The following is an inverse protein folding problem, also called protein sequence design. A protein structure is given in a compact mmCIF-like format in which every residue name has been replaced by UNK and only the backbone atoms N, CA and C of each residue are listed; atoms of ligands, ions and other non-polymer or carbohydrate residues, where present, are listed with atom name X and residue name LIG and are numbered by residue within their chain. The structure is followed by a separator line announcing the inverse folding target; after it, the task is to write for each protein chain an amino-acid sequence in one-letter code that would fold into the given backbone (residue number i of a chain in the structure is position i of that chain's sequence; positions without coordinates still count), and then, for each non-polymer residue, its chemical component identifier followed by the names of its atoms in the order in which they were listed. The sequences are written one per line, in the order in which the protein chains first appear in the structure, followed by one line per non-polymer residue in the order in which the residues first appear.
data_IF_333992070825
#
_entry.id   IF_333992070825
#
_cell.length_a   1.000
_cell.length_b   1.000
_cell.length_c   1.000
_cell.angle_alpha   90.00
_cell.angle_beta   90.00
_cell.angle_gamma   90.00
#
_symmetry.space_group_name_H-M   'P 1'
#
loop_
_entity.id
_entity.type
_entity.pdbx_description
1 polymer ?
#
# COMPACT_ATOMS: atom_id res chain seq x y z
N UNK A 1 -9.84 -22.16 5.33
CA UNK A 1 -9.03 -20.79 5.03
C UNK A 1 -9.86 -19.81 5.51
N UNK A 2 -9.91 -18.47 6.48
CA UNK A 2 -10.90 -17.52 6.02
C UNK A 2 -11.20 -16.75 5.42
N UNK A 3 -12.24 -16.84 4.25
CA UNK A 3 -12.43 -15.98 2.96
C UNK A 3 -11.39 -14.70 3.53
N UNK A 4 -12.63 -13.81 4.43
CA UNK A 4 -12.25 -12.28 4.85
C UNK A 4 -11.14 -12.25 4.97
N UNK A 5 -10.01 -12.83 5.53
CA UNK A 5 -8.86 -12.51 5.57
C UNK A 5 -7.97 -12.42 4.37
N UNK A 6 -8.20 -13.18 3.69
CA UNK A 6 -7.38 -13.34 2.13
C UNK A 6 -8.05 -12.41 1.13
N UNK A 7 -9.58 -12.14 1.27
CA UNK A 7 -9.80 -11.06 0.23
C UNK A 7 -9.56 -9.92 0.49
N UNK A 8 -9.70 -8.89 1.84
CA UNK A 8 -9.10 -7.99 2.20
C UNK A 8 -7.85 -8.05 2.21
N UNK A 9 -6.88 -9.10 2.66
CA UNK A 9 -5.27 -8.92 2.53
C UNK A 9 -4.79 -8.29 1.13
N UNK A 10 -5.53 -8.81 0.03
CA UNK A 10 -5.12 -8.61 -1.30
C UNK A 10 -6.38 -7.67 -1.57
N UNK A 11 -7.20 -7.02 -1.35
CA UNK A 11 -7.31 -5.99 -1.72
C UNK A 11 -6.08 -4.54 -0.99
N UNK A 12 -5.72 -4.64 0.14
CA UNK A 12 -5.02 -4.09 0.63
C UNK A 12 -3.97 -3.98 0.35
N UNK A 13 -3.38 -5.18 0.01
CA UNK A 13 -1.64 -5.04 -0.68
C UNK A 13 -2.42 -4.96 -1.67
N UNK A 14 -3.34 -5.09 -2.62
CA UNK A 14 -2.79 -4.09 -3.67
C UNK A 14 -2.40 -2.77 -4.06
N UNK A 15 -3.35 -1.80 -2.97
CA UNK A 15 -3.14 -0.53 -2.88
C UNK A 15 -2.12 -0.22 -2.35
N UNK A 16 -1.30 -1.00 -0.93
CA UNK A 16 -0.36 -0.59 -0.48
C UNK A 16 1.30 -1.20 -1.17
N UNK A 17 1.43 -2.23 -1.97
CA UNK A 17 2.16 -2.48 -2.85
C UNK A 17 2.45 -1.99 -3.95
N UNK A 18 1.76 -0.87 -4.46
CA UNK A 18 1.55 -0.44 -5.41
C UNK A 18 2.26 1.11 -5.04
N UNK A 19 1.94 1.51 -3.98
CA UNK A 19 2.17 2.84 -3.50
C UNK A 19 3.74 2.29 -3.43
N UNK A 20 4.09 1.51 -2.59
CA UNK A 20 5.66 1.09 -2.17
C UNK A 20 6.40 0.99 -3.40
N UNK A 21 5.87 0.51 -4.21
CA UNK A 21 6.63 0.40 -5.55
C UNK A 21 6.72 1.69 -5.97
N UNK A 22 5.94 2.52 -6.17
CA UNK A 22 5.44 3.85 -6.57
C UNK A 22 6.74 4.66 -5.91
N UNK A 23 6.86 4.43 -4.61
CA UNK A 23 7.77 5.33 -4.06
C UNK A 23 9.03 4.90 -3.20
N UNK A 24 9.62 3.58 -3.83
CA UNK A 24 10.81 3.19 -3.97
C UNK A 24 10.57 3.04 -1.88
N UNK A 25 9.59 2.41 -1.08
CA UNK A 25 8.84 2.22 0.18
C UNK A 25 10.92 1.20 0.64
N UNK A 26 11.20 1.92 1.73
CA UNK A 26 12.31 0.68 2.25
C UNK A 26 11.53 -0.28 3.01
N UNK A 27 12.08 -1.55 2.83
CA UNK A 27 11.08 -2.57 3.38
C UNK A 27 11.82 -2.66 5.15
N UNK A 28 13.53 -2.45 5.17
CA UNK A 28 13.98 -2.32 6.46
C UNK A 28 13.56 -1.17 7.49
N UNK A 29 13.59 -0.09 6.54
CA UNK A 29 12.75 1.08 7.15
C UNK A 29 11.88 1.71 6.75
N UNK A 30 10.38 0.82 6.37
CA UNK A 30 9.56 1.04 6.08
C UNK A 30 8.36 1.75 7.76
N UNK A 31 7.82 2.54 7.18
CA UNK A 31 6.95 3.64 8.17
C UNK A 31 5.71 3.56 6.92
N UNK A 32 4.40 3.14 8.04
CA UNK A 32 3.07 3.24 7.41
C UNK A 32 2.24 4.96 6.97
N UNK A 33 3.49 6.07 7.88
CA UNK A 33 2.98 7.06 7.76
C UNK A 33 2.86 7.79 6.91
N UNK A 34 3.81 7.12 5.88
CA UNK A 34 4.17 7.48 4.42
C UNK A 34 3.18 7.34 3.36
N UNK A 35 2.30 5.79 3.64
CA UNK A 35 1.12 5.72 2.78
C UNK A 35 0.21 6.41 3.55
N UNK A 36 0.32 6.46 4.55
CA UNK A 36 -1.12 6.97 5.41
C UNK A 36 -1.48 8.77 4.66
N UNK A 37 -0.35 9.02 4.92
CA UNK A 37 0.16 10.42 4.79
C UNK A 37 -0.27 10.83 2.87
N UNK A 38 0.16 9.95 2.36
CA UNK A 38 -0.27 10.05 0.92
C UNK A 38 -1.93 9.67 0.49
N UNK A 39 -2.57 9.05 1.50
CA UNK A 39 -4.01 9.04 1.15
C UNK A 39 -5.06 10.00 1.76
N UNK A 40 -4.46 10.51 3.05
CA UNK A 40 -5.05 12.03 3.30
C UNK A 40 -4.98 12.81 2.26
N UNK A 41 -3.44 13.28 1.75
CA UNK A 41 -3.40 14.27 0.76
C UNK A 41 -4.32 13.66 -0.36
N UNK A 42 -4.42 12.69 -0.89
CA UNK A 42 -4.81 12.25 -2.24
C UNK A 42 -6.60 12.41 -2.03
N UNK A 43 -7.15 12.36 -0.46
CA UNK A 43 -8.29 11.92 -0.65
C UNK A 43 -9.39 13.72 -0.04
N UNK A 44 -7.72 14.46 0.25
CA UNK A 44 -8.15 15.75 1.11
C UNK A 44 -9.01 15.91 2.38
N UNK A 45 -8.37 14.42 3.05
CA UNK A 45 -9.12 13.79 4.68
C UNK A 45 -8.49 14.87 5.63
N UNK A 46 -9.46 15.01 6.45
CA UNK A 46 -8.98 15.96 7.70
C UNK A 46 -8.67 14.92 8.72
N UNK A 47 -7.69 14.88 9.78
CA UNK A 47 -7.61 14.19 10.67
C UNK A 47 -7.58 15.16 12.07
N UNK A 48 -8.36 14.49 12.94
CA UNK A 48 -8.80 15.61 13.92
C UNK A 48 -8.67 14.59 15.15
N UNK A 49 -7.55 14.83 16.22
CA UNK A 49 -7.43 14.44 17.34
C UNK A 49 -9.09 15.16 18.33
N UNK A 50 -9.48 13.64 19.00
CA UNK A 50 -10.29 14.16 20.06
C UNK A 50 -10.16 13.90 21.49
N UNK A 51 -10.68 13.70 21.79
CA UNK A 51 -11.09 13.22 23.71
C UNK A 51 -12.51 12.99 23.74
N UNK A 52 -12.94 12.04 23.57
CA UNK A 52 -14.33 11.41 23.95
C UNK A 52 -14.91 11.04 25.31
N UNK A 53 -15.74 11.84 25.50
CA UNK A 53 -16.62 11.70 26.99
C UNK A 53 -17.15 10.49 27.32
N UNK A 54 -17.30 9.62 26.13
CA UNK A 54 -17.54 8.28 26.14
C UNK A 54 -16.24 7.76 25.94
N UNK A 55 -16.21 6.68 26.80
CA UNK A 55 -14.69 5.85 26.48
C UNK A 55 -15.30 4.62 25.59
N UNK A 56 -16.00 4.28 25.35
CA UNK A 56 -16.16 3.54 24.26
C UNK A 56 -16.19 3.58 22.88
N UNK A 57 -15.61 5.35 22.46
CA UNK A 57 -15.48 5.57 21.12
C UNK A 57 -13.76 5.86 20.78
N UNK A 58 -13.65 4.95 19.97
CA UNK A 58 -12.02 4.92 19.73
C UNK A 58 -11.45 5.80 18.41
N UNK A 59 -12.21 5.63 17.30
CA UNK A 59 -12.40 6.62 16.49
C UNK A 59 -13.54 6.64 15.68
N UNK A 60 -13.13 7.65 14.97
CA UNK A 60 -15.10 8.07 14.52
C UNK A 60 -14.27 8.48 12.79
N UNK A 61 -15.28 8.20 11.91
CA UNK A 61 -15.19 8.15 10.18
C UNK A 61 -16.62 9.03 10.03
N UNK A 62 -16.67 10.24 9.20
CA UNK A 62 -17.59 11.17 9.15
C UNK A 62 -17.45 11.58 7.75
N UNK A 63 -18.30 11.49 6.60
CA UNK A 63 -18.04 11.62 5.61
C UNK A 63 -19.49 12.63 5.16
N UNK A 64 -19.65 13.62 4.39
CA UNK A 64 -20.59 14.61 4.53
C UNK A 64 -20.16 15.80 3.09
N UNK A 65 -21.06 16.79 3.13
CA UNK A 65 -20.98 17.84 2.05
C UNK A 65 -19.80 18.39 2.20
N UNK A 66 -19.75 18.69 3.78
CA UNK A 66 -18.27 19.55 4.05
C UNK A 66 -17.03 18.72 3.68
N UNK A 67 -17.30 17.00 3.92
CA UNK A 67 -15.71 16.56 3.26
C UNK A 67 -15.87 15.48 3.89
N UNK A 68 -14.25 15.18 4.02
CA UNK A 68 -14.07 13.43 4.99
C UNK A 68 -12.63 13.96 6.09
N UNK A 69 -13.29 13.51 6.93
CA UNK A 69 -12.50 13.59 8.66
C UNK A 69 -12.76 12.12 9.22
N UNK A 70 -11.11 11.91 9.74
CA UNK A 70 -11.17 11.01 11.16
C UNK A 70 -10.49 11.47 11.58
N UNK A 71 -11.22 11.44 13.16
CA UNK A 71 -11.10 11.51 14.48
C UNK A 71 -10.60 9.95 15.15
N UNK A 72 -9.55 10.72 16.29
CA UNK A 72 -9.14 9.43 17.40
C UNK A 72 -8.94 9.83 18.42
N UNK A 73 -8.86 9.19 19.30
CA UNK A 73 -8.62 9.15 21.13
C UNK A 73 -7.08 9.89 21.19
N UNK A 74 -7.35 10.82 21.29
CA UNK A 74 -5.88 11.40 21.60
C UNK A 74 -4.97 11.17 22.79
N UNK A 75 -5.73 10.42 23.90
CA UNK A 75 -4.90 9.99 25.17
C UNK A 75 -4.82 8.74 24.70
N UNK A 76 -4.79 8.38 23.92
CA UNK A 76 -4.38 6.60 23.89
C UNK A 76 -3.25 6.81 23.57
N UNK A 77 -2.43 5.65 23.96
CA UNK A 77 -1.23 5.34 23.08
C UNK A 77 -0.47 5.56 21.73
N UNK A 78 0.38 5.98 21.34
CA UNK A 78 0.90 6.19 19.86
C UNK A 78 0.53 4.78 18.95
N UNK A 79 1.03 3.44 19.75
CA UNK A 79 0.29 2.58 18.94
C UNK A 79 -0.86 1.97 18.64
N UNK A 80 -1.81 2.43 19.44
CA UNK A 80 -3.05 2.53 18.98
C UNK A 80 -3.70 3.44 18.47
N UNK A 81 -3.09 4.51 18.92
CA UNK A 81 -3.65 5.97 17.51
C UNK A 81 -3.30 5.37 16.01
N UNK A 82 -2.12 4.81 15.71
CA UNK A 82 -1.48 4.47 14.27
C UNK A 82 -2.52 3.25 14.18
N UNK A 83 -3.22 2.24 14.78
CA UNK A 83 -4.16 1.23 14.52
C UNK A 83 -5.59 1.73 13.95
N UNK A 84 -5.92 2.60 15.13
CA UNK A 84 -7.80 2.92 14.46
C UNK A 84 -7.41 4.37 13.28
N UNK A 85 -5.98 5.18 13.59
CA UNK A 85 -5.66 5.41 12.19
C UNK A 85 -6.05 5.07 10.85
N UNK A 86 -5.09 3.82 10.53
CA UNK A 86 -4.91 2.73 9.58
C UNK A 86 -6.58 2.12 9.52
N UNK A 87 -7.70 1.54 10.81
CA UNK A 87 -8.53 1.12 10.64
C UNK A 87 -9.64 2.30 10.02
N UNK A 88 -9.68 3.58 10.40
CA UNK A 88 -10.53 4.67 9.51
C UNK A 88 -10.07 4.22 8.17
N UNK A 89 -9.07 4.76 7.66
CA UNK A 89 -8.39 4.42 6.34
C UNK A 89 -9.15 3.50 5.76
N UNK A 90 -9.09 2.33 6.30
CA UNK A 90 -9.69 0.97 5.90
C UNK A 90 -11.59 1.16 5.45
N UNK A 91 -12.20 1.58 6.57
CA UNK A 91 -13.59 1.77 6.19
C UNK A 91 -13.49 2.60 5.22
N UNK A 92 -12.71 4.11 4.87
CA UNK A 92 -12.53 4.45 3.54
C UNK A 92 -12.34 3.72 2.57
N UNK A 93 -11.11 3.35 2.26
CA UNK A 93 -10.78 2.78 1.28
C UNK A 93 -11.40 1.58 0.64
N UNK A 94 -11.84 0.33 1.75
CA UNK A 94 -12.89 -0.62 1.22
C UNK A 94 -14.29 -0.15 0.96
N UNK A 95 -14.51 0.89 1.01
CA UNK A 95 -16.18 1.52 0.28
C UNK A 95 -17.17 0.80 1.51
N UNK A 96 -16.59 0.96 3.01
CA UNK A 96 -18.14 0.57 3.44
C UNK A 96 -19.22 1.63 3.87
N UNK A 97 -20.26 0.83 3.49
CA UNK A 97 -20.94 1.28 3.06
C UNK A 97 -21.68 2.65 4.78
N UNK A 98 -21.95 3.69 4.77
CA UNK A 98 -22.46 4.60 5.55
C UNK A 98 -21.17 5.55 5.59
N UNK A 99 -21.95 6.75 6.05
CA UNK A 99 -21.65 8.49 6.16
C UNK A 99 -21.33 8.45 7.70
N UNK A 100 -21.21 7.62 8.35
CA UNK A 100 -20.63 7.86 9.91
C UNK A 100 -20.02 6.06 10.85
N UNK A 101 -18.65 6.29 10.99
CA UNK A 101 -18.14 4.81 11.28
C UNK A 101 -17.72 5.02 12.60
N UNK A 102 -18.27 4.65 13.65
CA UNK A 102 -17.17 4.89 14.96
C UNK A 102 -16.98 3.42 15.94
N UNK A 103 -15.64 3.27 15.62
CA UNK A 103 -15.17 2.01 16.46
C UNK A 103 -15.69 2.42 17.74
N UNK A 104 -15.86 1.08 18.33
CA UNK A 104 -16.63 1.02 19.49
C UNK A 104 -16.29 -0.25 20.11
N UNK A 105 -16.02 -0.95 21.91
CA UNK A 105 -15.58 -1.91 22.15
C UNK A 105 -17.15 -2.88 21.84
N UNK A 106 -18.25 -2.79 21.81
CA UNK A 106 -19.30 -3.09 21.54
C UNK A 106 -19.96 -3.55 20.10
N UNK A 107 -18.66 -3.19 19.18
CA UNK A 107 -19.46 -3.42 17.71
C UNK A 107 -18.44 -4.18 17.07
N UNK A 108 -17.32 -4.75 17.23
CA UNK A 108 -15.92 -5.10 17.28
C UNK A 108 -16.52 -6.66 16.15
N UNK A 109 -17.30 -7.47 16.54
CA UNK A 109 -17.88 -8.51 15.41
C UNK A 109 -18.47 -8.27 14.07
N UNK A 110 -18.75 -6.94 14.45
CA UNK A 110 -19.45 -6.56 12.51
C UNK A 110 -18.45 -7.20 11.27
N UNK A 111 -18.69 -7.48 10.49
CA UNK A 111 -18.07 -7.57 8.84
C UNK A 111 -17.30 -6.65 8.89
N UNK A 112 -17.13 -5.34 8.59
CA UNK A 112 -16.99 -3.94 8.43
C UNK A 112 -15.83 -3.98 9.36
N UNK A 113 -16.11 -3.85 10.45
CA UNK A 113 -15.24 -3.87 11.42
C UNK A 113 -13.88 -4.34 11.61
N UNK A 114 -14.29 -6.07 11.11
CA UNK A 114 -13.09 -6.81 11.09
C UNK A 114 -12.62 -6.82 9.65
N UNK A 115 -12.85 -6.56 8.65
CA UNK A 115 -12.25 -5.78 6.90
C UNK A 115 -11.79 -4.75 7.46
N UNK A 116 -11.69 -3.84 8.22
CA UNK A 116 -10.90 -2.51 8.87
C UNK A 116 -9.54 -2.99 9.38
N UNK A 117 -10.17 -3.66 10.22
CA UNK A 117 -9.13 -4.57 11.40
C UNK A 117 -8.22 -5.22 10.48
N UNK A 118 -8.63 -5.89 9.67
CA UNK A 118 -7.43 -6.71 8.36
C UNK A 118 -7.24 -5.80 7.55
N UNK A 119 -7.31 -4.66 7.64
CA UNK A 119 -6.90 -3.82 6.67
C UNK A 119 -5.20 -2.85 7.29
N UNK A 120 -5.77 -2.54 8.44
CA UNK A 120 -4.87 -1.83 9.19
C UNK A 120 -4.18 -2.92 9.72
N UNK A 121 -4.60 -3.96 10.34
CA UNK A 121 -2.66 -4.91 10.17
C UNK A 121 -1.75 -4.97 9.14
N UNK A 122 -2.47 -5.06 7.99
CA UNK A 122 -1.80 -5.43 6.85
C UNK A 122 -1.03 -4.10 6.48
N UNK A 123 -1.46 -2.79 6.92
CA UNK A 123 -0.75 -1.89 6.38
C UNK A 123 0.27 -1.41 7.30
N UNK A 124 0.14 -1.69 8.44
CA UNK A 124 1.32 -1.20 9.68
C UNK A 124 2.21 -2.48 9.23
N UNK A 125 1.90 -3.60 9.29
CA UNK A 125 3.33 -4.55 9.47
C UNK A 125 2.54 -5.71 8.27
N UNK A 126 2.89 -5.20 6.69
CA UNK A 126 3.05 -5.33 5.28
C UNK A 126 3.59 -7.27 5.48
N UNK A 127 3.50 -7.94 4.69
CA UNK A 127 4.24 -9.42 4.22
C UNK A 127 5.60 -9.32 4.61
N UNK A 128 5.67 -8.42 3.05
CA UNK A 128 6.95 -8.37 2.56
C UNK A 128 8.22 -7.59 3.56
N UNK A 129 7.64 -6.72 4.28
CA UNK A 129 7.98 -6.33 5.96
C UNK A 129 8.52 -7.47 6.68
N UNK A 130 7.60 -8.01 7.24
CA UNK A 130 7.73 -8.93 8.54
C UNK A 130 8.86 -9.98 7.77
N UNK A 131 8.78 -10.59 6.33
CA UNK A 131 9.27 -11.19 5.80
C UNK A 131 11.03 -10.76 5.48
N UNK A 132 10.96 -9.42 5.49
CA UNK A 132 12.48 -8.43 5.32
C UNK A 132 12.99 -8.30 7.11
N UNK A 133 11.97 -7.96 8.06
CA UNK A 133 12.85 -8.01 9.24
C UNK A 133 13.19 -9.12 10.01
N UNK A 134 11.90 -10.18 10.29
CA UNK A 134 11.99 -11.12 10.62
C UNK A 134 12.94 -12.10 10.14
N UNK A 135 12.72 -13.15 8.92
CA UNK A 135 13.43 -13.56 8.12
C UNK A 135 14.95 -13.23 7.99
N UNK A 136 14.89 -12.16 7.12
CA UNK A 136 16.14 -11.77 6.23
C UNK A 136 17.09 -10.89 7.75
N UNK A 137 17.16 -10.09 8.00
CA UNK A 137 17.45 -9.43 9.22
C UNK A 137 17.67 -9.89 10.82
N UNK A 138 16.62 -11.09 11.02
CA UNK A 138 16.98 -11.90 12.23
C UNK A 138 16.06 -10.83 13.58
N UNK A 139 15.73 -9.59 13.01
CA UNK A 139 15.00 -9.13 14.04
C UNK A 139 14.25 -9.58 15.42
N UNK A 140 14.31 -9.03 16.66
CA UNK A 140 14.05 -9.54 17.97
C UNK A 140 12.61 -9.34 18.08
N UNK A 141 11.44 -9.36 18.00
CA UNK A 141 10.02 -9.50 18.48
C UNK A 141 9.82 -8.05 18.73
N UNK A 142 10.63 -7.54 20.10
CA UNK A 142 10.43 -6.32 20.39
C UNK A 142 11.11 -4.82 19.57
N UNK A 143 12.41 -5.51 19.28
CA UNK A 143 12.87 -4.72 17.93
C UNK A 143 11.23 -4.75 16.63
N UNK A 144 10.75 -5.28 16.24
CA UNK A 144 10.26 -5.06 15.40
C UNK A 144 8.41 -4.55 15.75
N UNK A 145 8.19 -4.76 16.82
CA UNK A 145 6.89 -4.02 17.85
C UNK A 145 7.35 -2.46 17.81
N UNK A 146 8.33 -1.86 17.97
CA UNK A 146 8.90 -0.60 18.48
C UNK A 146 9.39 0.09 16.65
N UNK A 147 9.94 -0.92 16.42
CA UNK A 147 10.29 0.06 14.60
C UNK A 147 9.35 0.02 13.33
N UNK A 148 7.94 -0.44 13.75
CA UNK A 148 6.52 -0.75 13.47
C UNK A 148 5.75 0.72 13.79
N UNK A 149 6.11 1.10 15.19
CA UNK A 149 5.14 1.18 16.07
C UNK A 149 3.66 1.06 16.39
N UNK A 150 3.91 -0.51 16.81
CA UNK A 150 2.61 -1.33 17.13
C UNK A 150 2.66 -2.17 18.13
N UNK A 151 1.72 -2.65 18.99
CA UNK A 151 1.12 -3.05 20.12
C UNK A 151 1.55 -4.33 19.86
N UNK A 152 2.01 -5.34 20.95
CA UNK A 152 2.47 -6.79 21.14
C UNK A 152 1.09 -7.81 20.92
N UNK A 153 0.35 -7.24 20.73
CA UNK A 153 -1.50 -8.23 19.96
C UNK A 153 -1.30 -7.66 19.05
N UNK A 154 -1.39 -6.65 18.17
CA UNK A 154 -1.49 -6.63 17.15
C UNK A 154 -0.61 -7.62 16.25
N UNK A 155 0.98 -7.37 16.50
CA UNK A 155 1.98 -8.24 15.87
C UNK A 155 1.77 -9.58 15.94
N UNK A 156 1.46 -10.16 17.62
CA UNK A 156 1.13 -11.31 17.06
C UNK A 156 -0.08 -12.12 16.41
N UNK A 157 -1.28 -11.62 16.35
CA UNK A 157 -2.20 -11.65 15.88
C UNK A 157 -1.81 -11.57 14.01
N UNK A 158 -1.12 -10.28 13.92
CA UNK A 158 -0.69 -10.63 12.53
C UNK A 158 0.43 -11.36 11.76
N UNK A 159 0.86 -12.04 12.91
CA UNK A 159 1.79 -13.17 12.32
C UNK A 159 0.96 -14.13 12.41
N UNK A 160 0.02 -14.45 13.38
CA UNK A 160 -0.44 -15.89 13.50
C UNK A 160 -1.72 -15.51 12.04
N UNK A 161 -2.33 -14.37 11.68
CA UNK A 161 -2.87 -14.75 10.34
C UNK A 161 -2.17 -14.68 8.88
N UNK A 162 -0.89 -14.10 9.09
CA UNK A 162 0.20 -14.56 8.09
C UNK A 162 0.20 -16.22 7.80
N UNK A 163 0.67 -16.64 8.91
CA UNK A 163 1.16 -18.21 8.64
C UNK A 163 0.02 -19.14 8.74
N UNK A 164 -1.18 -18.64 8.96
CA UNK A 164 -2.73 -19.13 8.92
C UNK A 164 -3.27 -19.75 7.44
N UNK A 165 -2.89 -18.79 7.13
CA UNK A 165 -3.04 -18.48 5.35
C UNK A 165 -2.37 -19.73 4.42
N UNK A 166 -0.62 -20.35 4.79
CA UNK A 166 0.18 -20.65 4.03
C UNK A 166 0.34 -22.02 4.91
N UNK A 167 -0.48 -22.15 6.05
CA UNK A 167 -0.36 -23.58 6.78
C UNK A 167 -1.69 -23.76 7.85
N UNK A 168 -2.81 -23.82 7.21
CA UNK A 168 -4.30 -24.43 7.19
C UNK A 168 -4.23 -26.04 8.42
N UNK A 169 -4.96 -25.46 9.30
CA UNK A 169 -5.12 -26.57 10.25
C UNK A 169 -4.05 -26.34 11.41
N UNK A 170 -3.22 -25.98 11.29
CA UNK A 170 -1.66 -25.99 12.26
C UNK A 170 -1.67 -24.35 13.31
N UNK A 171 -2.71 -24.05 13.25
CA UNK A 171 -2.96 -23.04 14.16
C UNK A 171 -1.92 -23.15 16.04
N UNK A 172 -2.26 -24.20 15.94
CA UNK A 172 -1.41 -24.21 17.84
C UNK A 172 0.34 -24.38 17.75
N UNK A 173 0.56 -25.29 16.39
CA UNK A 173 2.04 -24.97 16.12
C UNK A 173 2.54 -23.55 15.71
N UNK A 174 1.72 -22.48 15.27
CA UNK A 174 1.88 -21.26 14.51
C UNK A 174 1.90 -20.62 15.96
N UNK A 175 1.20 -20.28 16.56
CA UNK A 175 0.86 -20.01 18.07
C UNK A 175 2.03 -20.24 19.34
N UNK A 176 2.23 -21.40 19.12
CA UNK A 176 3.64 -21.80 19.95
C UNK A 176 5.20 -21.13 19.42
N UNK A 177 5.09 -21.05 18.09
CA UNK A 177 6.21 -20.60 17.14
C UNK A 177 6.21 -18.95 17.66
N UNK A 178 5.46 -18.02 17.67
CA UNK A 178 5.11 -16.88 17.83
C UNK A 178 5.17 -16.58 19.25
N UNK A 179 4.69 -17.34 20.37
CA UNK A 179 5.39 -17.76 20.97
C UNK A 179 6.86 -17.71 22.02
N UNK A 180 7.03 -18.03 21.20
CA UNK A 180 8.40 -18.80 21.32
C UNK A 180 9.61 -17.78 20.97
N UNK A 181 9.12 -16.78 19.75
CA UNK A 181 9.85 -15.38 19.64
C UNK A 181 9.41 -14.57 20.28
N UNK A 182 8.42 -14.62 21.13
CA UNK A 182 8.29 -13.54 21.94
C UNK A 182 9.06 -13.36 22.96
N UNK A 183 9.68 -15.27 22.81
CA UNK A 183 10.44 -15.48 24.09
C UNK A 183 11.67 -15.38 24.01
N UNK A 184 11.99 -14.96 22.72
CA UNK A 184 13.58 -14.93 22.15
C UNK A 184 13.99 -15.88 21.61
N UNK A 185 13.22 -16.72 21.04
CA UNK A 185 13.55 -18.24 20.19
C UNK A 185 13.05 -18.11 19.19
N UNK A 186 13.75 -17.89 17.61
CA UNK A 186 13.20 -17.47 16.42
C UNK A 186 13.39 -18.80 15.52
N UNK A 187 13.97 -19.86 16.12
CA UNK A 187 14.38 -20.88 15.27
C UNK A 187 13.20 -21.43 14.46
N UNK A 188 11.63 -21.73 14.94
CA UNK A 188 10.73 -22.42 14.90
C UNK A 188 10.38 -21.43 13.43
N UNK A 189 9.83 -20.13 13.86
CA UNK A 189 9.39 -19.17 12.83
C UNK A 189 10.01 -18.77 11.99
N UNK A 190 11.46 -18.63 11.72
CA UNK A 190 12.36 -18.58 10.53
C UNK A 190 11.90 -20.23 10.01
N UNK A 191 11.93 -21.24 10.34
CA UNK A 191 11.59 -22.43 9.61
C UNK A 191 10.21 -22.16 8.80
N UNK A 192 9.14 -21.72 9.29
CA UNK A 192 8.00 -21.41 9.12
C UNK A 192 7.98 -20.36 7.94
N UNK A 193 8.67 -18.89 8.28
CA UNK A 193 8.41 -18.46 6.95
C UNK A 193 9.86 -19.00 6.23
N UNK A 194 10.69 -19.68 5.95
CA UNK A 194 11.51 -20.14 4.78
C UNK A 194 10.77 -20.93 4.10
N UNK A 195 9.93 -21.50 4.21
CA UNK A 195 9.07 -22.30 3.26
C UNK A 195 7.77 -21.33 2.31
N UNK A 196 7.93 -20.27 2.74
CA UNK A 196 6.63 -19.16 2.12
C UNK A 196 7.63 -17.98 1.80
N UNK A 197 8.44 -17.92 1.59
CA UNK A 197 9.18 -17.03 1.37
C UNK A 197 9.20 -16.33 0.11
N UNK A 198 9.24 -17.18 -1.21
CA UNK A 198 9.45 -17.25 -2.48
C UNK A 198 8.07 -16.73 -2.92
N UNK A 199 7.08 -17.50 -2.38
CA UNK A 199 5.53 -16.90 -2.70
C UNK A 199 5.26 -15.33 -2.21
N UNK A 200 5.77 -15.07 -1.38
CA UNK A 200 5.67 -13.83 -0.44
C UNK A 200 6.37 -12.34 -1.58
N UNK A 201 7.88 -12.88 -1.68
CA UNK A 201 8.64 -11.97 -2.41
C UNK A 201 8.28 -12.44 -4.48
N UNK A 202 7.49 -13.35 -5.21
CA UNK A 202 6.90 -13.49 -6.10
C UNK A 202 5.56 -12.25 -6.25
N UNK A 203 4.86 -12.26 -4.99
CA UNK A 203 3.39 -11.68 -4.71
C UNK A 203 3.72 -10.03 -4.93
N UNK A 204 5.15 -9.46 -4.12
CA UNK A 204 5.32 -8.14 -3.72
C UNK A 204 5.88 -7.72 -5.34
N UNK A 205 6.90 -9.06 -5.89
CA UNK A 205 7.55 -8.40 -7.44
C UNK A 205 6.58 -8.19 -8.12
N UNK A 206 5.36 -8.97 -8.34
CA UNK A 206 4.25 -8.65 -9.34
C UNK A 206 3.42 -7.67 -9.71
N UNK A 207 4.14 -6.58 -8.40
CA UNK A 207 4.05 -5.37 -8.61
C UNK A 207 4.82 -4.84 -9.10
N UNK A 208 4.48 -3.64 -10.07
CA UNK A 208 4.96 -2.90 -10.66
C UNK A 208 5.14 -1.34 -10.68
N UNK A 209 6.36 -0.85 -10.49
CA UNK A 209 6.34 0.69 -10.83
C UNK A 209 5.45 1.17 -11.93
N UNK A 210 4.36 1.80 -11.05
CA UNK A 210 3.30 2.85 -12.47
C UNK A 210 3.81 3.28 -13.29
N UNK A 211 3.37 3.62 -15.08
CA UNK A 211 4.35 3.89 -15.94
C UNK A 211 4.09 5.84 -15.70
N UNK A 212 2.95 6.17 -15.03
CA UNK A 212 3.44 7.45 -14.27
C UNK A 212 4.44 7.37 -13.58
N UNK A 213 5.29 7.35 -12.90
CA UNK A 213 5.83 6.98 -12.12
C UNK A 213 7.35 7.22 -12.54
N UNK A 214 7.62 5.90 -13.56
CA UNK A 214 8.43 6.33 -14.63
C UNK A 214 8.56 6.98 -16.12
N UNK A 215 7.31 7.65 -16.47
CA UNK A 215 7.26 8.90 -17.02
C UNK A 215 7.49 10.06 -16.43
N UNK A 216 7.22 10.38 -15.50
CA UNK A 216 7.37 11.75 -14.73
C UNK A 216 8.95 12.43 -14.31
N UNK A 217 9.92 11.53 -14.21
CA UNK A 217 11.15 11.66 -14.02
C UNK A 217 11.73 12.33 -15.29
N UNK A 218 11.10 11.33 -16.18
CA UNK A 218 11.89 11.92 -17.88
C UNK A 218 11.56 12.98 -18.52
N UNK A 219 10.17 13.03 -18.19
CA UNK A 219 9.15 14.33 -18.75
C UNK A 219 9.57 15.61 -18.08
N UNK A 220 9.68 15.84 -16.48
CA UNK A 220 10.24 16.55 -15.71
C UNK A 220 11.61 17.00 -16.49
N UNK A 221 12.57 16.43 -16.38
CA UNK A 221 14.26 16.42 -16.69
C UNK A 221 14.53 16.93 -18.50
N UNK A 222 13.65 16.19 -19.42
CA UNK A 222 13.74 16.40 -20.93
C UNK A 222 12.31 17.11 -21.98
N UNK A 223 11.29 17.16 -20.96
CA UNK A 223 10.26 17.28 -21.64
C UNK A 223 9.08 16.10 -22.45
N UNK A 224 10.06 15.14 -22.40
CA UNK A 224 9.58 13.98 -23.39
C UNK A 224 10.19 12.70 -23.36
N UNK A 225 9.44 11.55 -23.56
CA UNK A 225 9.86 10.25 -23.16
C UNK A 225 9.25 9.18 -24.55
N UNK A 226 10.07 8.51 -24.56
CA UNK A 226 9.47 6.94 -26.01
C UNK A 226 9.31 5.71 -25.78
N UNK A 227 8.70 5.02 -25.98
CA UNK A 227 8.68 3.67 -26.50
C UNK A 227 9.98 2.78 -26.86
N UNK A 228 10.93 3.48 -26.73
CA UNK A 228 12.18 2.88 -26.79
C UNK A 228 12.78 2.70 -25.40
N UNK A 229 12.56 3.80 -24.24
CA UNK A 229 13.21 3.83 -22.92
C UNK A 229 12.11 3.66 -22.22
N UNK A 230 10.83 3.44 -22.75
CA UNK A 230 9.43 2.73 -21.73
C UNK A 230 8.90 1.79 -22.78
N UNK A 231 9.10 0.56 -23.12
CA UNK A 231 8.29 -0.17 -23.81
C UNK A 231 6.81 0.18 -23.53
N UNK A 232 6.44 -0.26 -22.21
CA UNK A 232 5.01 -0.15 -21.57
C UNK A 232 4.09 0.97 -22.49
N UNK A 233 4.16 1.70 -23.18
CA UNK A 233 3.76 2.99 -23.67
C UNK A 233 3.57 2.93 -24.92
N UNK A 234 3.70 1.64 -25.59
CA UNK A 234 3.17 0.92 -26.97
C UNK A 234 1.90 0.53 -26.46
N UNK A 235 1.45 -0.10 -24.88
CA UNK A 235 0.07 -0.37 -24.75
C UNK A 235 -0.22 0.82 -24.45
N UNK A 236 -1.66 0.65 -25.08
CA UNK A 236 -2.82 1.96 -25.05
C UNK A 236 -3.70 1.94 -24.01
N UNK A 237 -3.67 0.36 -23.36
CA UNK A 237 -4.52 0.96 -22.09
C UNK A 237 -4.01 1.91 -21.00
N UNK A 238 -2.44 1.64 -21.28
CA UNK A 238 -1.70 2.62 -20.53
C UNK A 238 -2.61 4.14 -20.32
N UNK A 239 -2.52 4.66 -21.88
CA UNK A 239 -2.69 6.27 -22.07
C UNK A 239 -4.06 6.17 -21.41
N UNK A 240 -5.23 5.45 -21.11
CA UNK A 240 -6.16 6.63 -20.03
C UNK A 240 -5.32 6.61 -18.85
N UNK A 241 -4.67 6.40 -18.00
CA UNK A 241 -4.11 6.68 -17.25
C UNK A 241 -3.22 8.03 -17.36
N UNK A 242 -1.86 8.29 -18.29
CA UNK A 242 -1.37 9.05 -18.74
C UNK A 242 -2.00 10.55 -18.88
N UNK A 243 -3.42 10.17 -19.56
CA UNK A 243 -3.75 11.20 -20.06
C UNK A 243 -4.76 12.03 -18.52
N UNK A 244 -5.01 11.13 -17.84
CA UNK A 244 -5.79 11.56 -16.36
C UNK A 244 -5.04 12.65 -15.32
N UNK A 245 -3.62 11.90 -14.86
CA UNK A 245 -2.52 11.76 -14.20
C UNK A 245 -2.31 13.40 -14.34
N UNK A 246 -2.22 14.08 -15.38
CA UNK A 246 -1.55 15.08 -15.04
C UNK A 246 -1.98 15.81 -16.61
N UNK A 247 -2.79 17.01 -16.44
CA UNK A 247 -3.33 18.31 -17.49
C UNK A 247 -2.46 18.65 -18.63
N UNK A 248 -1.07 18.76 -18.31
CA UNK A 248 -0.14 18.69 -19.25
C UNK A 248 0.75 17.48 -19.86
N UNK A 249 0.39 16.53 -19.87
CA UNK A 249 0.90 15.41 -20.54
C UNK A 249 -0.05 14.94 -21.55
N UNK A 250 0.31 14.71 -22.65
CA UNK A 250 0.08 14.37 -24.02
C UNK A 250 0.95 12.94 -24.25
N UNK A 251 -0.11 12.40 -24.83
CA UNK A 251 0.79 11.04 -25.37
C UNK A 251 0.32 10.73 -26.84
N UNK A 252 1.31 10.12 -27.60
CA UNK A 252 0.87 9.99 -28.88
C UNK A 252 1.39 8.89 -29.68
N UNK A 253 1.16 8.32 -30.99
CA UNK A 253 2.32 6.91 -31.29
C UNK A 253 1.81 7.41 -32.65
N UNK A 254 3.21 7.22 -33.55
CA UNK A 254 3.72 7.23 -34.90
C UNK A 254 4.01 5.93 -35.33
N UNK A 255 3.50 5.52 -36.66
CA UNK A 255 4.00 4.47 -37.07
C UNK A 255 4.56 4.94 -38.76
N UNK A 256 5.80 4.32 -39.28
CA UNK A 256 6.27 4.65 -40.47
C UNK A 256 6.77 3.00 -40.49
N UNK A 257 6.36 2.42 -41.85
CA UNK A 257 7.07 1.28 -42.80
C UNK A 257 7.44 0.37 -41.43
N UNK A 258 6.14 -0.20 -41.23
CA UNK A 258 6.33 -1.04 -39.78
C UNK A 258 7.19 -0.73 -39.17
N UNK A 259 7.81 0.17 -38.33
CA UNK A 259 7.92 0.38 -37.08
C UNK A 259 6.95 1.13 -36.37
N UNK A 260 6.76 1.77 -34.95
CA UNK A 260 5.78 2.13 -33.96
C UNK A 260 7.08 2.83 -33.40
N UNK A 261 6.44 3.85 -32.67
CA UNK A 261 7.17 4.42 -31.53
C UNK A 261 5.75 5.20 -30.94
N UNK A 262 5.94 5.16 -29.38
CA UNK A 262 4.82 6.00 -28.72
C UNK A 262 5.76 6.50 -28.12
N UNK A 263 5.29 8.01 -27.24
CA UNK A 263 5.63 9.14 -26.82
C UNK A 263 5.09 9.97 -25.94
N UNK A 264 5.47 10.46 -24.66
CA UNK A 264 4.77 11.07 -23.77
C UNK A 264 5.34 12.39 -23.77
N UNK A 265 4.71 13.22 -23.74
CA UNK A 265 5.28 15.11 -23.67
C UNK A 265 4.81 15.90 -22.75
N UNK A 266 5.39 16.72 -21.60
CA UNK A 266 4.79 17.75 -21.61
C UNK A 266 4.77 19.32 -22.54
N UNK A 267 2.86 19.52 -22.34
CA UNK A 267 2.63 20.56 -23.53
C UNK A 267 3.02 21.99 -23.31
N UNK A 268 3.58 21.98 -21.80
CA UNK A 268 4.00 23.48 -21.37
C UNK A 268 5.71 23.46 -21.86
N UNK A 269 6.36 22.21 -22.08
CA UNK A 269 7.73 22.29 -22.11
C UNK A 269 8.08 22.34 -23.80
N UNK A 270 7.52 21.64 -24.51
CA UNK A 270 7.07 20.77 -25.80
C UNK A 270 5.96 21.37 -26.92
N UNK A 271 6.03 22.18 -27.91
CA UNK A 271 4.59 22.09 -29.15
C UNK A 271 4.37 20.68 -29.47
N UNK A 272 3.46 20.46 -29.81
CA UNK A 272 2.99 19.10 -30.72
C UNK A 272 3.70 19.01 -31.77
N UNK A 273 4.16 19.99 -32.56
CA UNK A 273 5.07 19.78 -33.85
C UNK A 273 6.18 19.47 -33.73
N UNK A 274 7.14 19.54 -32.63
CA UNK A 274 8.50 19.48 -31.77
C UNK A 274 8.34 18.74 -31.08
N UNK A 275 7.34 18.32 -30.46
CA UNK A 275 7.22 16.75 -29.58
C UNK A 275 7.28 15.38 -30.94
N UNK A 276 6.55 15.59 -32.30
CA UNK A 276 5.93 15.30 -32.85
C UNK A 276 7.57 14.72 -33.85
N UNK A 277 7.97 16.16 -34.33
CA UNK A 277 9.51 15.96 -34.84
C UNK A 277 10.25 15.51 -34.11
N UNK A 278 11.18 15.21 -33.08
CA UNK A 278 11.65 14.43 -31.99
C UNK A 278 11.41 12.88 -32.13
N UNK A 279 9.78 12.84 -32.03
CA UNK A 279 9.49 11.88 -32.21
C UNK A 279 9.82 10.53 -33.37
N UNK A 280 9.49 11.14 -34.83
CA UNK A 280 9.94 10.70 -36.05
C UNK A 280 11.76 10.39 -36.39
N UNK A 281 12.33 11.44 -35.59
CA UNK A 281 13.59 11.46 -35.72
C UNK A 281 14.11 10.20 -34.68
N UNK A 282 13.83 9.98 -33.57
CA UNK A 282 13.67 8.63 -32.96
C UNK A 282 13.32 7.08 -33.92
N UNK A 283 12.48 7.37 -34.58
CA UNK A 283 11.79 6.46 -35.16
C UNK A 283 12.52 5.66 -36.36
N UNK A 284 13.24 6.77 -37.33
CA UNK A 284 14.15 7.19 -38.07
C UNK A 284 15.46 6.51 -37.98
N UNK A 285 15.90 6.17 -36.33
CA UNK A 285 17.18 5.61 -35.71
C UNK A 285 16.99 4.20 -35.38
N UNK A 286 15.73 3.46 -35.27
CA UNK A 286 15.54 2.39 -34.93
C UNK A 286 15.88 1.49 -36.13
#
# INVERSE_FOLDING_TARGET
MDELYTRISKSTKHVLYQYMKDHDISLLNYNFNYFFQHCIQEYQIQVISHHFSNRKIEGLTVIDELGISFSYEKDNPIVKQNFTLCHELGHFILEHEGNYFAESIDNQESLLEREANIFSAVVLMPDIVLLSKIYYSCDTFQHIQNSLDVSKQALFFRLLDLLREYYPGKENTIKQAIDDYIAGQNATLLLLLHSIKEQIIKEFNNYQTSIINKIEPAVSKRGFVTSQELPELLNQDNWKTIKNCHDNLKVWLIYDKGKSIAYVWDKNKLTDKEAKQKAELKLLLM
#
